data_IF_124658770405
#
_entry.id   IF_124658770405
#
_cell.length_a   1.000
_cell.length_b   1.000
_cell.length_c   1.000
_cell.angle_alpha   90.00
_cell.angle_beta   90.00
_cell.angle_gamma   90.00
#
_symmetry.space_group_name_H-M   'P 1'
#
loop_
_entity.id
_entity.type
_entity.pdbx_description
1 polymer ?
#
# COMPACT_ATOMS: atom_id res chain seq x y z
N UNK A 1 -14.15 26.31 10.02
CA UNK A 1 -12.46 26.44 11.13
C UNK A 1 -11.93 24.85 10.16
N UNK A 2 -11.21 25.07 9.75
CA UNK A 2 -10.17 23.45 9.12
C UNK A 2 -9.88 22.99 10.52
N UNK A 3 -10.11 21.44 10.74
CA UNK A 3 -9.37 20.94 12.15
C UNK A 3 -7.86 21.32 11.86
N UNK A 4 -7.03 21.79 13.36
CA UNK A 4 -5.95 22.17 13.66
C UNK A 4 -4.72 21.61 13.41
N UNK A 5 -4.85 20.09 12.59
CA UNK A 5 -3.86 19.30 12.25
C UNK A 5 -4.17 18.36 11.30
N UNK A 6 -4.20 18.35 10.05
CA UNK A 6 -4.47 17.30 9.29
C UNK A 6 -3.03 17.21 8.72
N UNK A 7 -2.80 15.73 9.13
CA UNK A 7 -1.55 15.07 8.10
C UNK A 7 -1.46 14.84 6.39
N UNK A 8 -0.77 15.52 5.74
CA UNK A 8 -0.68 15.22 4.43
C UNK A 8 -0.23 14.01 3.88
N UNK A 9 -1.38 13.41 3.47
CA UNK A 9 -0.70 11.67 3.20
C UNK A 9 -0.10 12.00 2.02
N UNK A 10 -0.87 12.29 1.20
CA UNK A 10 -0.49 12.59 -0.72
C UNK A 10 -0.71 13.39 -1.07
N UNK A 11 -0.10 13.88 -2.49
CA UNK A 11 -0.45 15.30 -3.64
C UNK A 11 -0.51 14.04 -4.95
N UNK A 12 -1.18 14.17 -4.98
CA UNK A 12 -0.94 13.78 -6.69
C UNK A 12 -1.32 15.33 -7.85
N UNK A 13 -0.56 15.40 -8.36
CA UNK A 13 -0.54 15.93 -9.49
C UNK A 13 -0.95 15.67 -10.43
N UNK A 14 -1.92 15.64 -11.41
CA UNK A 14 -2.11 15.29 -12.73
C UNK A 14 -0.92 15.40 -13.80
N UNK A 15 -0.24 14.64 -14.13
CA UNK A 15 0.35 14.62 -15.56
C UNK A 15 -0.32 14.90 -16.61
N UNK A 16 -1.50 14.34 -16.67
CA UNK A 16 -2.76 14.71 -17.83
C UNK A 16 -4.15 14.92 -16.89
N UNK A 17 -5.13 15.75 -17.69
CA UNK A 17 -6.49 15.74 -17.20
C UNK A 17 -6.80 14.72 -16.05
N UNK A 18 -7.47 15.17 -14.91
CA UNK A 18 -8.17 14.03 -14.14
C UNK A 18 -9.42 13.70 -14.98
N UNK A 19 -9.73 14.56 -15.75
CA UNK A 19 -11.16 13.59 -16.26
C UNK A 19 -11.45 12.28 -16.55
N UNK A 20 -11.84 11.82 -16.03
CA UNK A 20 -12.29 9.96 -15.79
C UNK A 20 -11.35 9.88 -14.34
N UNK A 21 -11.16 10.33 -13.39
CA UNK A 21 -10.93 10.12 -12.40
C UNK A 21 -12.26 10.64 -11.38
N UNK A 22 -12.83 9.14 -11.11
CA UNK A 22 -14.04 9.16 -10.33
C UNK A 22 -13.83 9.96 -8.65
N UNK A 23 -13.08 11.23 -8.87
CA UNK A 23 -12.18 11.52 -6.96
C UNK A 23 -12.88 13.33 -7.08
N UNK A 24 -13.65 13.02 -5.95
CA UNK A 24 -14.67 14.27 -5.37
C UNK A 24 -13.64 15.15 -4.27
N UNK A 25 -13.79 16.22 -4.01
CA UNK A 25 -12.76 17.27 -3.03
C UNK A 25 -13.90 16.79 -1.88
N UNK A 26 -13.56 16.53 -0.68
CA UNK A 26 -14.05 16.68 0.25
C UNK A 26 -13.61 14.98 1.73
N UNK A 27 -14.34 15.17 2.78
CA UNK A 27 -14.31 13.99 3.92
C UNK A 27 -14.48 12.70 2.57
N UNK A 28 -13.41 11.92 2.77
CA UNK A 28 -13.49 10.80 2.38
C UNK A 28 -13.60 9.40 3.45
N UNK A 29 -14.63 8.36 2.92
CA UNK A 29 -14.60 7.42 4.20
C UNK A 29 -13.46 6.48 4.32
N UNK A 30 -12.75 7.07 5.72
CA UNK A 30 -11.56 6.20 6.05
C UNK A 30 -11.95 5.24 7.13
N UNK A 31 -10.81 4.11 7.09
CA UNK A 31 -10.84 2.89 7.76
C UNK A 31 -9.40 2.94 8.30
N UNK A 32 -8.66 2.54 7.65
CA UNK A 32 -7.05 3.06 8.54
C UNK A 32 -6.36 3.72 8.21
N UNK A 33 -5.49 4.72 8.56
CA UNK A 33 -4.76 5.87 8.48
C UNK A 33 -3.51 5.72 9.18
N UNK A 34 -1.97 6.22 8.55
CA UNK A 34 -1.04 6.15 9.35
C UNK A 34 -0.74 7.00 10.76
N UNK A 35 -1.44 8.00 10.91
CA UNK A 35 -1.84 9.05 12.12
C UNK A 35 -2.50 8.64 12.84
N UNK A 36 -3.40 7.01 12.75
CA UNK A 36 -4.21 6.95 14.01
C UNK A 36 -3.47 6.44 15.06
N UNK A 37 -4.03 6.68 16.22
CA UNK A 37 -3.21 6.23 17.74
C UNK A 37 -3.40 4.67 17.75
N UNK A 38 -2.49 4.21 18.04
CA UNK A 38 -2.88 2.66 18.15
C UNK A 38 -1.84 1.54 17.16
N UNK A 39 -1.71 0.24 17.37
CA UNK A 39 -1.38 -0.39 16.16
C UNK A 39 -2.62 -0.25 15.19
N UNK A 40 -1.98 -0.55 14.13
CA UNK A 40 -2.76 -1.34 13.24
C UNK A 40 -3.26 -2.88 13.68
N UNK A 41 -5.17 -3.14 13.28
CA UNK A 41 -5.02 -4.60 13.39
C UNK A 41 -4.76 -5.38 13.20
N UNK A 42 -3.99 -6.06 13.79
CA UNK A 42 -3.30 -7.72 13.05
C UNK A 42 -4.00 -8.60 12.17
N UNK A 43 -3.48 -9.78 11.79
CA UNK A 43 -4.34 -10.46 10.58
C UNK A 43 -4.73 -11.25 11.36
N UNK A 44 -4.80 -11.77 13.07
CA UNK A 44 -4.75 -12.94 13.83
C UNK A 44 -3.73 -14.03 13.82
N UNK A 45 -3.21 -13.97 13.50
CA UNK A 45 -1.56 -14.80 13.18
C UNK A 45 -0.48 -14.52 14.11
N UNK A 46 0.22 -15.05 15.12
CA UNK A 46 1.27 -14.38 15.91
C UNK A 46 2.46 -14.55 14.83
N UNK A 47 3.42 -13.70 15.28
CA UNK A 47 4.59 -13.70 14.32
C UNK A 47 3.94 -13.52 12.74
N UNK A 48 2.93 -12.46 12.02
CA UNK A 48 2.81 -12.41 11.18
C UNK A 48 2.99 -10.90 10.64
N UNK A 49 3.04 -10.38 9.84
CA UNK A 49 3.25 -8.91 9.33
C UNK A 49 1.53 -9.10 8.52
N UNK A 50 0.96 -9.42 8.94
CA UNK A 50 -0.33 -9.63 7.90
C UNK A 50 -1.59 -8.12 8.84
N UNK A 51 -1.97 -7.33 8.21
CA UNK A 51 -2.72 -6.15 8.50
C UNK A 51 -4.36 -6.41 8.02
N UNK A 52 -5.36 -6.26 9.14
CA UNK A 52 -6.66 -6.55 9.06
C UNK A 52 -7.57 -4.92 8.50
N UNK A 53 -7.89 -4.74 7.06
CA UNK A 53 -8.71 -3.74 6.88
C UNK A 53 -9.76 -3.95 6.78
N UNK A 54 -10.44 -3.64 7.99
CA UNK A 54 -12.36 -3.46 7.54
C UNK A 54 -12.79 -2.82 6.86
N UNK A 55 -13.33 -3.74 5.57
CA UNK A 55 -14.14 -3.34 4.56
C UNK A 55 -15.98 -3.08 4.87
N UNK A 56 -16.33 -1.95 3.83
CA UNK A 56 -17.79 -1.96 4.43
C UNK A 56 -18.43 -2.64 3.00
N UNK A 57 -19.54 -3.34 3.09
CA UNK A 57 -20.43 -4.01 4.53
C UNK A 57 -20.06 -5.08 4.76
N UNK A 58 -19.24 -5.28 6.30
CA UNK A 58 -18.93 -6.25 7.40
C UNK A 58 -18.10 -7.46 6.87
N UNK A 59 -16.77 -6.59 5.96
CA UNK A 59 -16.04 -7.57 5.12
C UNK A 59 -14.42 -7.05 6.18
N UNK A 60 -13.77 -8.16 5.90
CA UNK A 60 -12.16 -7.48 6.48
C UNK A 60 -11.25 -8.26 5.18
N UNK A 61 -10.60 -7.64 4.72
CA UNK A 61 -9.65 -7.63 3.76
C UNK A 61 -8.39 -7.39 4.41
N UNK A 62 -7.10 -8.81 4.13
CA UNK A 62 -6.13 -8.82 4.77
C UNK A 62 -5.17 -8.08 3.86
N UNK A 63 -3.52 -7.13 3.96
CA UNK A 63 -2.84 -6.82 2.87
C UNK A 63 -1.77 -7.77 3.83
N UNK A 64 -0.68 -8.14 3.22
CA UNK A 64 0.60 -8.33 4.02
C UNK A 64 1.82 -8.79 3.11
N UNK A 65 2.63 -8.37 3.36
CA UNK A 65 4.31 -8.78 2.71
C UNK A 65 4.62 -10.42 2.91
N UNK A 66 4.63 -10.74 1.28
CA UNK A 66 5.11 -11.47 0.89
C UNK A 66 6.29 -11.94 -0.18
N UNK A 67 6.96 -13.06 0.35
CA UNK A 67 8.79 -13.66 -0.60
C UNK A 67 7.86 -13.99 -1.99
N UNK A 68 8.05 -13.12 -3.21
CA UNK A 68 7.76 -13.88 -4.67
C UNK A 68 9.39 -14.81 -4.68
N UNK A 69 8.90 -15.94 -4.98
CA UNK A 69 10.17 -16.93 -5.37
C UNK A 69 10.48 -16.47 -6.63
N UNK A 70 12.04 -16.50 -7.21
CA UNK A 70 12.17 -16.22 -7.96
C UNK A 70 12.10 -17.27 -8.84
N UNK A 71 11.36 -16.45 -10.49
CA UNK A 71 10.95 -17.07 -11.55
C UNK A 71 12.40 -17.94 -11.57
N UNK A 72 12.04 -19.40 -11.90
CA UNK A 72 13.21 -20.03 -12.65
C UNK A 72 13.02 -19.93 -14.24
N UNK A 73 13.78 -18.56 -14.56
CA UNK A 73 13.50 -18.62 -16.06
C UNK A 73 15.28 -18.60 -16.53
N UNK A 74 16.04 -18.99 -16.12
CA UNK A 74 17.26 -19.34 -16.45
C UNK A 74 18.19 -18.27 -16.70
N UNK A 75 17.74 -16.87 -15.80
CA UNK A 75 18.72 -15.89 -15.38
C UNK A 75 18.61 -15.49 -13.75
N UNK A 76 17.25 -15.89 -13.31
CA UNK A 76 17.77 -15.77 -11.60
C UNK A 76 19.30 -16.58 -10.86
N UNK A 77 19.80 -15.87 -10.28
CA UNK A 77 21.16 -16.42 -9.81
C UNK A 77 20.97 -18.12 -8.87
N UNK A 78 20.17 -18.35 -9.22
CA UNK A 78 20.01 -19.99 -8.80
C UNK A 78 20.09 -20.08 -7.24
N UNK A 79 20.37 -19.15 -6.31
CA UNK A 79 20.53 -19.21 -4.70
C UNK A 79 19.85 -19.55 -4.29
N UNK A 80 18.69 -19.67 -4.34
CA UNK A 80 17.40 -20.44 -4.05
C UNK A 80 16.54 -18.59 -3.27
N UNK A 81 17.19 -17.52 -2.99
CA UNK A 81 16.72 -16.29 -2.34
C UNK A 81 15.44 -16.05 -3.67
N UNK A 82 14.71 -15.49 -2.76
CA UNK A 82 13.01 -14.71 -3.07
C UNK A 82 14.00 -13.37 -4.31
N UNK A 83 13.12 -13.23 -5.19
CA UNK A 83 13.06 -11.98 -6.17
C UNK A 83 13.09 -10.89 -5.83
N UNK A 84 11.74 -10.87 -4.69
CA UNK A 84 11.39 -9.26 -4.27
C UNK A 84 10.27 -9.76 -3.14
N UNK A 85 10.37 -8.86 -1.99
CA UNK A 85 9.19 -8.70 -1.08
C UNK A 85 7.95 -8.05 -1.63
N UNK A 86 6.70 -8.82 -1.41
CA UNK A 86 5.56 -8.06 -2.32
C UNK A 86 4.61 -7.99 -1.43
N UNK A 87 3.49 -7.07 -1.50
CA UNK A 87 2.52 -6.82 -1.04
C UNK A 87 1.29 -8.06 -1.98
N UNK A 88 0.79 -8.40 -0.63
CA UNK A 88 -0.30 -9.39 -1.59
C UNK A 88 -2.18 -8.88 -0.39
N UNK A 89 -2.55 -8.79 -1.03
CA UNK A 89 -4.35 -8.29 -0.56
C UNK A 89 -4.70 -9.33 -0.87
N UNK A 90 -5.75 -9.72 0.24
CA UNK A 90 -7.06 -10.97 0.71
C UNK A 90 -8.05 -10.32 0.77
N UNK A 91 -8.99 -10.56 -0.50
CA UNK A 91 -10.56 -10.52 0.10
C UNK A 91 -11.40 -11.14 -0.54
N UNK A 92 -12.52 -11.78 0.33
CA UNK A 92 -13.37 -12.67 -0.64
C UNK A 92 -12.95 -13.96 -0.84
N UNK A 93 -12.10 -14.71 -0.32
CA UNK A 93 -11.26 -15.95 -1.35
C UNK A 93 -10.24 -15.10 -2.19
N UNK A 94 -10.58 -13.92 -3.24
CA UNK A 94 -9.41 -14.14 -4.05
C UNK A 94 -8.42 -13.37 -3.41
N UNK A 95 -6.99 -13.21 -4.44
CA UNK A 95 -5.36 -12.79 -3.87
C UNK A 95 -5.92 -11.87 -5.05
N UNK A 96 -4.54 -10.79 -4.78
CA UNK A 96 -3.71 -10.09 -5.81
C UNK A 96 -2.42 -9.75 -5.27
N UNK A 97 -1.68 -9.55 -6.20
CA UNK A 97 0.13 -9.02 -5.76
C UNK A 97 -0.20 -7.55 -6.13
N UNK A 98 0.41 -6.90 -4.86
CA UNK A 98 0.07 -5.24 -6.08
C UNK A 98 1.53 -4.84 -6.25
N UNK A 99 2.10 -3.84 -4.89
CA UNK A 99 3.14 -3.22 -5.19
C UNK A 99 4.61 -4.35 -4.68
N UNK A 100 5.57 -3.76 -4.87
CA UNK A 100 6.95 -4.36 -4.09
C UNK A 100 7.88 -3.52 -3.28
N UNK A 101 8.66 -3.72 -2.69
CA UNK A 101 9.92 -3.44 -1.69
C UNK A 101 10.92 -3.73 -2.76
N UNK A 102 11.49 -2.70 -3.12
CA UNK A 102 12.68 -2.18 -3.62
C UNK A 102 13.83 -2.98 -2.97
N UNK A 103 14.51 -4.24 -3.68
CA UNK A 103 15.10 -5.00 -3.11
C UNK A 103 16.70 -4.64 -2.75
N UNK A 104 17.16 -3.37 -3.36
CA UNK A 104 18.05 -2.73 -3.59
C UNK A 104 19.36 -1.87 -2.38
N UNK A 105 17.49 -1.74 -1.66
CA UNK A 105 18.04 -0.73 -0.27
C UNK A 105 18.59 -1.84 0.74
N UNK A 106 20.03 -1.75 0.79
CA UNK A 106 19.98 -2.78 2.22
C UNK A 106 19.35 -2.80 2.84
N UNK A 107 19.05 -4.22 3.93
CA UNK A 107 17.98 -3.82 5.01
C UNK A 107 19.01 -3.23 6.48
N UNK A 108 19.88 -2.91 6.06
CA UNK A 108 20.70 -2.35 7.12
C UNK A 108 20.70 -0.61 6.80
N UNK A 109 20.29 0.21 6.35
CA UNK A 109 20.41 1.60 5.88
C UNK A 109 19.59 2.08 5.28
N UNK A 110 18.14 2.09 6.65
CA UNK A 110 17.36 2.96 5.75
C UNK A 110 15.59 2.46 5.01
N UNK A 111 16.24 1.27 4.82
CA UNK A 111 15.20 0.93 4.09
C UNK A 111 13.48 0.43 5.37
N UNK A 112 12.04 0.69 4.04
CA UNK A 112 11.32 0.71 5.06
C UNK A 112 11.27 -0.97 5.74
N UNK A 113 11.20 -1.25 7.16
CA UNK A 113 11.02 -2.64 7.74
C UNK A 113 9.20 -2.76 7.19
N UNK A 114 9.34 -4.11 6.55
CA UNK A 114 7.82 -4.64 6.34
C UNK A 114 7.18 -5.20 7.46
N UNK A 115 8.22 -5.60 8.79
CA UNK A 115 7.78 -5.39 9.86
C UNK A 115 6.26 -4.73 10.31
N UNK A 116 6.15 -3.51 10.09
CA UNK A 116 5.25 -2.82 11.01
C UNK A 116 4.37 -2.05 9.85
N UNK A 117 2.89 -2.93 9.82
CA UNK A 117 2.02 -2.20 8.97
C UNK A 117 1.70 -0.43 8.30
N UNK A 118 2.17 0.10 9.26
CA UNK A 118 2.02 1.42 9.29
C UNK A 118 3.08 1.88 8.78
N UNK A 119 4.31 1.40 8.36
CA UNK A 119 5.27 1.55 7.06
C UNK A 119 4.69 1.35 5.64
N UNK A 120 3.52 0.43 5.45
CA UNK A 120 3.69 0.07 3.68
C UNK A 120 1.92 0.81 3.77
N UNK A 121 1.23 0.84 4.51
CA UNK A 121 -0.12 0.83 4.43
C UNK A 121 -0.60 2.64 4.98
N UNK A 122 -0.18 3.63 4.22
CA UNK A 122 -0.45 4.74 4.77
C UNK A 122 -1.57 5.70 4.69
N UNK A 123 -2.79 4.32 3.91
CA UNK A 123 -4.28 4.94 4.27
C UNK A 123 -5.24 3.79 3.52
N UNK A 124 -6.23 3.63 3.73
CA UNK A 124 -7.43 2.44 3.64
C UNK A 124 -8.48 3.08 3.80
N UNK A 125 -9.67 2.91 2.76
CA UNK A 125 -10.88 3.66 2.39
C UNK A 125 -11.74 3.39 1.23
N UNK A 126 -12.46 4.63 0.96
CA UNK A 126 -13.25 4.74 -0.17
C UNK A 126 -13.52 5.74 -0.58
N UNK A 127 -12.09 6.34 -0.96
CA UNK A 127 -11.60 7.58 -2.10
C UNK A 127 -12.25 8.07 -3.04
N UNK A 128 -13.05 7.39 -3.67
CA UNK A 128 -13.54 7.33 -4.82
C UNK A 128 -15.46 7.47 -4.88
N UNK A 129 -15.76 6.76 -3.06
CA UNK A 129 -17.07 6.90 -3.03
C UNK A 129 -17.91 5.62 -4.04
N UNK A 130 -17.25 4.80 -4.40
CA UNK A 130 -17.94 3.25 -4.89
C UNK A 130 -18.41 2.29 -3.99
N UNK A 131 -17.95 2.49 -2.55
CA UNK A 131 -18.11 2.12 -1.17
C UNK A 131 -17.23 0.71 -1.16
N UNK A 132 -16.45 0.67 -1.89
CA UNK A 132 -14.88 -0.32 -2.01
C UNK A 132 -13.77 -0.08 -1.45
N UNK A 133 -12.80 -1.39 -1.01
CA UNK A 133 -11.44 -0.71 -0.93
C UNK A 133 -10.62 0.14 -1.98
N UNK A 134 -10.34 1.27 -1.60
CA UNK A 134 -9.31 1.97 -1.87
C UNK A 134 -8.20 1.90 -0.86
N UNK A 135 -6.98 2.06 -1.66
CA UNK A 135 -5.38 1.73 -0.72
C UNK A 135 -4.31 3.12 -1.36
N UNK A 136 -4.11 3.39 -0.09
CA UNK A 136 -2.45 4.26 -0.52
C UNK A 136 -1.59 3.99 0.50
N UNK A 137 -0.65 2.86 -0.83
CA UNK A 137 0.66 2.01 -0.23
C UNK A 137 1.95 2.61 -0.12
N UNK A 138 3.00 2.51 0.62
CA UNK A 138 4.15 3.32 0.42
C UNK A 138 5.10 1.81 0.48
N UNK A 139 6.21 1.75 -0.77
CA UNK A 139 6.97 1.15 -0.79
C UNK A 139 8.55 1.47 -0.64
N UNK A 140 9.71 0.87 -0.74
CA UNK A 140 10.81 1.46 -1.06
C UNK A 140 11.33 1.50 0.37
N UNK A 141 12.76 2.76 0.02
CA UNK A 141 13.27 3.17 1.75
C UNK A 141 14.04 4.31 1.65
N UNK A 142 15.31 4.97 1.37
CA UNK A 142 15.39 6.33 0.71
C UNK A 142 14.78 6.94 -0.35
N UNK A 143 14.51 6.42 -1.35
CA UNK A 143 13.82 6.87 -2.14
C UNK A 143 12.38 5.46 -2.21
N UNK A 144 11.51 6.69 -1.73
CA UNK A 144 9.82 5.92 -1.40
C UNK A 144 9.31 6.17 -2.32
N UNK A 145 8.42 5.29 -2.92
CA UNK A 145 7.80 5.19 -3.41
C UNK A 145 5.77 4.89 -2.98
N UNK A 146 5.38 5.96 -3.23
CA UNK A 146 3.61 5.91 -2.64
C UNK A 146 2.49 5.72 -4.02
N UNK A 147 2.13 4.40 -3.88
CA UNK A 147 1.15 4.15 -4.87
C UNK A 147 -0.24 4.16 -4.40
N UNK A 148 -1.04 5.14 -5.62
CA UNK A 148 -2.19 5.08 -5.60
C UNK A 148 -3.15 3.99 -6.19
N UNK A 149 -4.09 3.23 -5.71
CA UNK A 149 -4.80 1.56 -5.73
C UNK A 149 -6.75 2.12 -5.48
N UNK A 150 -7.15 2.15 -6.66
CA UNK A 150 -8.87 2.05 -6.88
C UNK A 150 -9.54 1.05 -7.43
N UNK A 151 -10.35 0.95 -6.43
CA UNK A 151 -11.44 -0.18 -6.47
C UNK A 151 -11.90 -0.36 -8.00
N UNK A 152 -12.63 1.20 -8.40
CA UNK A 152 -13.30 1.30 -9.51
C UNK A 152 -12.29 1.12 -10.52
N UNK A 153 -10.95 1.24 -10.71
CA UNK A 153 -10.01 0.98 -11.46
C UNK A 153 -9.51 -0.54 -11.48
N UNK A 154 -9.93 -1.57 -10.92
CA UNK A 154 -10.02 -3.31 -10.88
C UNK A 154 -10.06 -3.57 -12.24
N UNK A 155 -9.40 -4.25 -13.11
CA UNK A 155 -9.90 -5.27 -14.09
C UNK A 155 -10.30 -5.99 -13.82
N UNK A 156 -10.98 -6.54 -14.78
CA UNK A 156 -12.15 -7.95 -13.95
C UNK A 156 -11.71 -9.43 -13.06
N UNK A 157 -10.24 -9.75 -12.51
CA UNK A 157 -9.93 -10.09 -12.05
C UNK A 157 -8.82 -9.37 -10.49
N UNK A 158 -9.15 -8.57 -11.11
CA UNK A 158 -8.63 -7.70 -9.31
C UNK A 158 -9.29 -7.26 -8.74
N UNK A 159 -8.75 -7.11 -7.57
CA UNK A 159 -9.53 -6.27 -6.30
C UNK A 159 -9.34 -4.95 -6.36
N UNK A 160 -7.94 -4.09 -6.49
CA UNK A 160 -7.87 -2.96 -6.78
C UNK A 160 -7.12 -2.89 -8.28
N UNK A 161 -7.21 -1.85 -8.81
CA UNK A 161 -6.61 -1.55 -10.23
C UNK A 161 -5.58 -0.22 -9.68
N UNK A 162 -4.52 -0.09 -10.00
CA UNK A 162 -3.41 1.16 -9.93
C UNK A 162 -4.06 2.62 -10.59
N UNK A 163 -4.00 3.31 -10.11
CA UNK A 163 -4.35 4.58 -10.10
C UNK A 163 -3.07 5.49 -10.63
N UNK A 164 -2.03 5.23 -9.90
CA UNK A 164 -1.09 6.20 -10.26
C UNK A 164 0.26 6.45 -9.33
N UNK A 165 1.24 7.06 -8.86
CA UNK A 165 2.22 7.05 -8.01
C UNK A 165 3.42 7.46 -8.35
N UNK A 166 3.94 8.27 -6.94
CA UNK A 166 4.87 9.70 -7.00
C UNK A 166 5.91 8.49 -6.11
N UNK A 167 7.32 8.90 -6.60
CA UNK A 167 8.47 8.86 -6.00
C UNK A 167 8.79 10.13 -5.14
N UNK A 168 9.48 9.82 -4.10
CA UNK A 168 10.43 10.86 -3.24
C UNK A 168 11.24 10.19 -2.17
N UNK A 169 12.07 11.54 -2.02
CA UNK A 169 12.69 11.77 -0.22
C UNK A 169 12.34 11.80 0.59
N UNK A 170 11.94 10.74 1.75
CA UNK A 170 11.68 11.24 2.71
C UNK A 170 12.49 12.22 3.21
N UNK A 171 12.15 13.49 3.82
CA UNK A 171 13.36 14.54 3.94
C UNK A 171 13.45 14.24 5.90
N UNK A 172 12.46 13.15 6.45
CA UNK A 172 12.76 13.24 8.01
C UNK A 172 13.92 11.63 7.73
N UNK A 173 13.92 11.32 6.96
CA UNK A 173 15.48 9.71 6.66
C UNK A 173 16.29 10.58 6.73
N UNK A 174 17.50 10.76 7.40
CA UNK A 174 19.19 11.85 7.33
C UNK A 174 19.76 10.45 7.30
N UNK A 175 19.70 9.27 6.66
CA UNK A 175 20.18 7.94 6.64
C UNK A 175 20.54 7.54 5.33
N UNK A 176 19.98 8.53 4.47
CA UNK A 176 19.93 8.44 2.95
C UNK A 176 20.46 9.40 2.48
#
# INVERSE_FOLDING_TARGET
PLPATGELLAAFKPVRTLAGMPLTAGPVKTWLQRGMEGTYPEGGRIATMEVTIPVAPGGAALLLPRLRPAKGDGNSNGNGQPEALVLELRLGGRRQLLDYFDNNVSMGNGGQDPVDAKTYLAWAGDLDGDGKLDLLLTTGGCRSKMSLWLSSRAAAQELVGFAGSFDYYDPRRTEC
#
